data_IF_225433153636
#
_entry.id   IF_225433153636
#
_cell.length_a   1.000
_cell.length_b   1.000
_cell.length_c   1.000
_cell.angle_alpha   90.00
_cell.angle_beta   90.00
_cell.angle_gamma   90.00
#
_symmetry.space_group_name_H-M   'P 1'
#
loop_
_entity.id
_entity.type
_entity.pdbx_description
1 polymer ?
#
# COMPACT_ATOMS: atom_id res chain seq x y z
N UNK A 1 13.89 -0.66 32.79
CA UNK A 1 13.21 -1.06 31.64
C UNK A 1 12.90 0.41 30.83
N UNK A 2 13.23 0.44 29.98
CA UNK A 2 13.01 1.18 28.55
C UNK A 2 11.74 0.60 28.00
N UNK A 3 10.93 1.30 28.55
CA UNK A 3 9.33 0.62 27.74
C UNK A 3 9.30 1.57 26.52
N UNK A 4 9.71 1.02 25.44
CA UNK A 4 9.49 1.21 23.71
C UNK A 4 8.39 2.02 23.88
N UNK A 5 8.17 2.95 23.63
CA UNK A 5 6.81 4.35 23.43
C UNK A 5 6.41 3.58 21.97
N UNK A 6 5.72 2.43 21.87
CA UNK A 6 4.73 2.45 20.49
C UNK A 6 4.42 3.81 20.10
N UNK A 7 4.73 4.07 18.78
CA UNK A 7 4.89 5.23 17.74
C UNK A 7 3.07 4.64 17.50
N UNK A 8 2.52 5.81 17.40
CA UNK A 8 0.61 6.08 17.19
C UNK A 8 1.23 6.23 14.93
N UNK A 9 0.70 5.21 14.06
CA UNK A 9 0.34 5.50 12.65
C UNK A 9 0.67 6.81 12.07
N UNK A 10 -0.01 8.41 13.03
CA UNK A 10 0.82 9.56 12.39
C UNK A 10 1.79 9.46 12.64
N UNK A 11 2.46 9.33 13.98
CA UNK A 11 4.28 9.66 14.15
C UNK A 11 5.34 9.02 13.18
N UNK A 12 4.46 7.48 12.82
CA UNK A 12 5.41 6.77 11.53
C UNK A 12 5.33 7.22 10.46
N UNK A 13 3.90 7.77 9.82
CA UNK A 13 4.07 8.30 8.64
C UNK A 13 4.94 9.83 8.95
N UNK A 14 4.85 10.36 9.44
CA UNK A 14 5.57 11.35 9.94
C UNK A 14 7.19 11.23 9.84
N UNK A 15 7.74 10.48 10.24
CA UNK A 15 8.84 9.99 10.74
C UNK A 15 9.62 9.42 9.21
N UNK A 16 8.35 9.19 7.97
CA UNK A 16 8.92 8.47 6.87
C UNK A 16 8.95 9.85 6.17
N UNK A 17 7.87 10.45 5.99
CA UNK A 17 7.60 11.99 5.43
C UNK A 17 9.15 12.89 5.60
N UNK A 18 9.31 12.89 7.05
CA UNK A 18 10.60 13.71 7.05
C UNK A 18 12.04 13.73 6.63
N UNK A 19 12.37 11.84 6.14
CA UNK A 19 13.05 11.50 5.47
C UNK A 19 13.44 11.87 4.00
N UNK A 20 14.36 12.60 3.77
CA UNK A 20 14.09 13.70 1.92
C UNK A 20 14.43 12.25 1.50
N UNK A 21 15.35 11.03 1.71
CA UNK A 21 15.70 10.05 0.71
C UNK A 21 14.67 9.31 0.45
N UNK A 22 13.20 9.36 1.04
CA UNK A 22 12.19 8.33 0.85
C UNK A 22 11.35 8.52 -0.28
N UNK A 23 10.76 8.23 -1.19
CA UNK A 23 9.88 8.59 -2.01
C UNK A 23 9.44 7.45 -2.73
N UNK A 24 8.08 7.40 -3.03
CA UNK A 24 6.90 6.58 -3.34
C UNK A 24 6.04 6.50 -4.16
N UNK A 25 5.24 5.62 -4.20
CA UNK A 25 3.97 5.53 -4.54
C UNK A 25 3.03 4.80 -4.12
N UNK A 26 1.73 4.56 -3.78
CA UNK A 26 0.89 3.67 -3.20
C UNK A 26 -0.45 4.07 -4.30
N UNK A 27 -0.54 2.40 -4.44
CA UNK A 27 -1.87 1.64 -5.09
C UNK A 27 -2.51 1.16 -4.09
N UNK A 28 -3.71 1.55 -3.80
CA UNK A 28 -5.00 0.99 -3.03
C UNK A 28 -6.20 0.20 -3.60
N UNK A 29 -6.49 -1.17 -3.72
CA UNK A 29 -7.28 -1.37 -4.65
C UNK A 29 -8.37 -2.07 -3.28
N UNK A 30 -9.67 -1.32 -3.71
CA UNK A 30 -10.92 -2.34 -3.21
C UNK A 30 -11.02 -1.16 -1.60
N UNK A 31 -11.53 -2.18 -0.21
CA UNK A 31 -11.79 -1.67 0.85
C UNK A 31 -10.87 -1.03 1.89
N UNK A 32 -9.58 -1.10 1.40
CA UNK A 32 -8.31 -0.90 2.07
C UNK A 32 -7.54 0.62 1.42
N UNK A 33 -8.53 1.59 1.61
CA UNK A 33 -7.96 2.93 0.84
C UNK A 33 -7.61 3.82 2.42
N UNK A 34 -6.95 3.25 3.12
CA UNK A 34 -6.93 4.13 4.18
C UNK A 34 -4.96 4.85 4.72
N UNK A 35 -3.86 3.68 3.67
CA UNK A 35 -2.98 3.89 4.33
C UNK A 35 -1.75 5.14 3.67
N UNK A 36 -2.62 5.86 2.67
CA UNK A 36 -1.60 7.05 1.96
C UNK A 36 -2.70 8.10 2.68
N UNK A 37 -3.74 8.15 2.83
CA UNK A 37 -4.40 9.23 4.10
C UNK A 37 -3.87 9.09 5.66
N UNK A 38 -2.85 8.59 6.17
CA UNK A 38 -2.34 8.38 6.54
C UNK A 38 -1.05 9.59 6.78
N UNK A 39 -0.09 9.04 6.06
CA UNK A 39 0.80 10.15 4.99
C UNK A 39 0.24 11.82 4.85
N UNK A 40 -0.28 12.04 4.41
CA UNK A 40 -1.67 12.99 3.82
C UNK A 40 -1.69 13.63 4.92
N UNK A 41 -2.38 13.32 6.21
CA UNK A 41 -2.93 13.69 7.64
C UNK A 41 -1.57 13.91 8.47
N UNK A 42 -0.46 13.30 8.31
CA UNK A 42 0.19 13.80 9.61
C UNK A 42 1.20 15.06 8.82
N UNK A 43 1.06 15.48 7.81
CA UNK A 43 1.77 16.42 7.29
C UNK A 43 3.31 16.07 6.11
N UNK A 44 3.97 16.88 5.33
CA UNK A 44 5.37 16.63 4.99
C UNK A 44 5.39 15.78 3.46
N UNK A 45 4.00 15.36 3.37
CA UNK A 45 3.76 14.19 2.27
C UNK A 45 4.40 14.65 0.75
N UNK A 46 4.31 15.46 0.77
CA UNK A 46 5.29 16.30 -0.91
C UNK A 46 6.27 15.62 -0.91
N UNK A 47 7.02 15.67 -0.29
CA UNK A 47 8.70 14.82 -0.50
C UNK A 47 8.85 13.54 -0.54
N UNK A 48 7.28 13.10 0.13
CA UNK A 48 7.92 11.36 0.12
C UNK A 48 6.73 10.80 -1.12
N UNK A 49 5.51 11.09 -0.92
CA UNK A 49 4.82 10.54 -2.08
C UNK A 49 4.78 11.20 -3.21
N UNK A 50 5.07 10.46 -4.09
CA UNK A 50 5.10 10.75 -5.62
C UNK A 50 3.33 10.62 -6.56
N UNK A 51 2.90 9.63 -5.94
CA UNK A 51 1.51 8.93 -6.64
C UNK A 51 0.82 8.25 -5.38
N UNK A 52 -0.21 8.91 -5.41
CA UNK A 52 -1.20 7.37 -5.07
C UNK A 52 -2.50 7.31 -5.94
N UNK A 53 -2.78 6.12 -6.56
CA UNK A 53 -4.20 5.55 -7.12
C UNK A 53 -4.74 4.70 -6.64
N UNK A 54 -6.23 4.74 -6.40
CA UNK A 54 -7.03 4.08 -6.04
C UNK A 54 -7.75 3.33 -7.24
N UNK A 55 -8.86 2.11 -6.79
CA UNK A 55 -9.89 1.69 -7.67
C UNK A 55 -10.65 0.69 -6.94
N UNK A 56 -11.84 0.70 -6.93
CA UNK A 56 -12.82 -0.35 -5.62
C UNK A 56 -12.95 -1.35 -6.20
N UNK A 57 -13.33 -1.39 -7.36
CA UNK A 57 -13.93 -2.71 -8.03
C UNK A 57 -13.11 -3.90 -8.65
N UNK A 58 -13.75 -4.88 -8.98
CA UNK A 58 -12.54 -5.91 -10.23
C UNK A 58 -12.50 -5.32 -10.93
N UNK A 59 -13.84 -5.07 -12.31
CA UNK A 59 -13.57 -4.61 -13.21
C UNK A 59 -12.38 -3.57 -13.61
N UNK A 60 -12.61 -2.36 -12.90
CA UNK A 60 -11.18 -1.29 -12.60
C UNK A 60 -9.98 -1.77 -12.45
N UNK A 61 -10.15 -2.63 -11.54
CA UNK A 61 -8.79 -3.61 -10.78
C UNK A 61 -8.02 -4.29 -12.04
N UNK A 62 -8.57 -5.14 -12.98
CA UNK A 62 -8.13 -5.76 -13.62
C UNK A 62 -7.86 -5.06 -15.20
N UNK A 63 -8.90 -3.88 -15.46
CA UNK A 63 -8.26 -3.14 -16.51
C UNK A 63 -6.47 -2.16 -16.42
N UNK A 64 -6.06 -2.08 -15.46
CA UNK A 64 -5.14 -1.37 -14.38
C UNK A 64 -3.94 -2.76 -15.16
N UNK A 65 -4.26 -3.80 -14.29
CA UNK A 65 -3.57 -4.84 -13.46
C UNK A 65 -3.36 -6.19 -14.42
N UNK A 66 -4.72 -6.35 -15.22
CA UNK A 66 -4.91 -7.94 -16.05
C UNK A 66 -5.49 -8.54 -14.69
N UNK A 67 -6.26 -9.45 -15.55
CA UNK A 67 -7.20 -10.69 -14.72
C UNK A 67 -6.41 -11.36 -14.78
N UNK A 68 -6.29 -12.03 -13.68
CA UNK A 68 -5.79 -13.09 -12.81
C UNK A 68 -6.51 -14.62 -12.77
N UNK A 69 -5.78 -15.40 -12.95
CA UNK A 69 -6.03 -16.89 -13.50
C UNK A 69 -7.11 -17.36 -12.86
N UNK A 70 -7.28 -17.08 -11.25
CA UNK A 70 -8.23 -17.15 -9.97
C UNK A 70 -9.70 -16.67 -10.32
N UNK A 71 -9.67 -15.55 -11.42
CA UNK A 71 -10.69 -15.02 -11.34
C UNK A 71 -11.30 -13.77 -10.31
N UNK A 72 -9.51 -13.74 -9.03
CA UNK A 72 -10.37 -13.06 -8.22
C UNK A 72 -9.19 -11.69 -8.05
N UNK A 73 -9.13 -10.93 -7.66
CA UNK A 73 -8.66 -9.20 -7.32
C UNK A 73 -7.92 -8.96 -6.28
N UNK A 74 -8.35 -10.02 -4.93
CA UNK A 74 -7.81 -10.28 -3.80
C UNK A 74 -7.16 -11.29 -3.34
N UNK A 75 -5.50 -11.46 -4.28
CA UNK A 75 -4.94 -12.21 -4.33
C UNK A 75 -3.15 -11.89 -4.23
N UNK A 76 -2.72 -12.83 -3.73
CA UNK A 76 -1.02 -12.90 -3.80
C UNK A 76 -0.53 -12.33 -5.13
N UNK A 77 -0.82 -13.10 -6.34
CA UNK A 77 -0.46 -12.76 -7.49
C UNK A 77 -0.99 -11.51 -8.17
N UNK A 78 -2.29 -11.06 -7.61
CA UNK A 78 -2.20 -9.40 -8.06
C UNK A 78 -1.62 -8.47 -7.46
N UNK A 79 -1.58 -8.77 -5.93
CA UNK A 79 -0.43 -7.89 -4.98
C UNK A 79 0.88 -7.85 -5.65
N UNK A 80 1.52 -8.56 -6.01
CA UNK A 80 3.02 -8.65 -6.63
C UNK A 80 3.17 -8.08 -8.05
N UNK A 81 1.87 -8.20 -8.57
CA UNK A 81 1.18 -7.40 -10.04
C UNK A 81 1.13 -6.12 -9.86
N UNK A 82 1.00 -5.81 -8.56
CA UNK A 82 0.80 -3.90 -8.38
C UNK A 82 1.96 -3.56 -7.90
N UNK A 83 2.46 -4.01 -6.92
CA UNK A 83 4.27 -4.10 -6.55
C UNK A 83 5.11 -3.54 -7.17
N UNK A 84 5.30 -4.76 -8.65
CA UNK A 84 6.16 -4.89 -9.30
C UNK A 84 6.03 -3.26 -10.48
N UNK A 85 4.40 -3.17 -10.71
CA UNK A 85 4.17 -2.25 -11.50
C UNK A 85 4.54 -0.68 -11.29
N UNK A 86 4.02 -0.45 -10.05
CA UNK A 86 4.08 0.65 -9.31
C UNK A 86 5.75 1.08 -9.24
N UNK A 87 6.42 0.49 -8.60
CA UNK A 87 8.05 0.08 -8.38
C UNK A 87 8.56 0.23 -9.75
N UNK A 88 8.46 0.00 -11.02
CA UNK A 88 8.76 0.02 -12.08
C UNK A 88 8.56 1.30 -12.50
N UNK A 89 7.34 1.71 -12.53
CA UNK A 89 7.05 3.03 -13.27
C UNK A 89 8.12 4.06 -12.41
N UNK A 90 7.70 4.52 -11.11
CA UNK A 90 8.77 4.95 -10.64
C UNK A 90 10.15 5.52 -10.70
N UNK A 91 10.74 4.39 -10.65
CA UNK A 91 12.10 4.11 -11.32
C UNK A 91 12.47 4.77 -12.24
N UNK A 92 11.55 3.99 -13.45
CA UNK A 92 11.76 4.45 -14.48
C UNK A 92 11.62 5.89 -15.31
N UNK A 93 10.86 6.50 -14.39
CA UNK A 93 10.21 7.96 -14.72
C UNK A 93 11.04 8.80 -13.69
N UNK A 94 11.52 8.60 -12.67
CA UNK A 94 12.11 9.77 -11.82
C UNK A 94 13.39 9.10 -11.41
N UNK A 95 13.71 7.72 -11.62
CA UNK A 95 15.00 7.27 -11.08
C UNK A 95 16.36 8.36 -11.68
N UNK A 96 16.60 8.63 -12.85
CA UNK A 96 17.36 9.36 -13.24
C UNK A 96 17.17 11.07 -12.55
N UNK A 97 16.28 11.66 -12.65
CA UNK A 97 15.62 13.36 -11.98
C UNK A 97 16.06 13.30 -10.41
N UNK A 98 15.61 12.11 -9.43
CA UNK A 98 15.65 12.17 -8.01
C UNK A 98 17.18 12.16 -7.72
N UNK A 99 17.44 12.62 -6.51
CA UNK A 99 19.00 12.47 -6.09
C UNK A 99 19.09 11.38 -5.70
N UNK A 100 21.14 11.15 -6.12
CA UNK A 100 21.44 9.91 -6.01
C UNK A 100 21.16 9.02 -4.74
N UNK A 101 20.78 9.49 -3.41
CA UNK A 101 20.86 8.92 -2.09
C UNK A 101 18.96 8.53 -2.17
N UNK A 102 17.98 8.39 -3.45
CA UNK A 102 16.99 8.16 -2.81
C UNK A 102 16.90 6.77 -3.08
N UNK A 103 16.31 6.59 -1.65
CA UNK A 103 15.40 4.87 -2.07
C UNK A 103 13.92 4.89 -2.52
N UNK A 104 13.54 4.46 -3.38
CA UNK A 104 12.15 4.09 -3.68
C UNK A 104 11.57 3.08 -3.05
N UNK A 105 10.06 3.19 -3.16
CA UNK A 105 9.32 2.45 -2.52
C UNK A 105 8.15 2.17 -3.29
N UNK A 106 7.22 1.08 -3.58
CA UNK A 106 5.91 1.34 -3.49
C UNK A 106 5.30 0.30 -2.83
N UNK A 107 3.97 0.62 -2.28
CA UNK A 107 3.06 0.27 -1.55
C UNK A 107 1.57 0.16 -1.78
N UNK A 108 1.25 -1.46 -1.81
CA UNK A 108 -0.05 -1.85 -2.63
C UNK A 108 -0.64 -2.53 -1.34
N UNK A 109 -2.20 -2.42 -1.88
CA UNK A 109 -2.90 -3.42 -1.17
C UNK A 109 -3.83 -3.82 -1.89
N UNK A 110 -4.51 -4.97 -2.37
CA UNK A 110 -6.26 -5.45 -2.24
C UNK A 110 -6.87 -5.93 -1.61
N UNK A 111 -7.53 -5.58 -1.03
CA UNK A 111 -8.66 -5.84 -0.17
C UNK A 111 -10.17 -5.81 -0.32
N UNK A 112 -11.13 -6.84 0.27
CA UNK A 112 -12.29 -6.87 -0.28
C UNK A 112 -12.71 -6.89 1.33
N UNK A 113 -13.84 -6.40 1.61
CA UNK A 113 -14.68 -5.88 2.68
C UNK A 113 -15.30 -7.55 2.88
N UNK A 114 -15.74 -8.00 4.17
CA UNK A 114 -17.39 -8.58 4.28
C UNK A 114 -18.44 -8.21 3.83
N UNK A 115 -19.18 -9.43 2.90
CA UNK A 115 -20.08 -9.31 2.45
C UNK A 115 -21.41 -8.83 3.04
N UNK A 116 -22.57 -7.60 2.46
CA UNK A 116 -23.10 -7.81 3.37
C UNK A 116 -24.26 -8.99 3.39
N UNK A 117 -24.40 -10.21 2.93
CA UNK A 117 -24.95 -10.79 2.88
C UNK A 117 -24.38 -11.62 3.97
N UNK A 118 -23.19 -11.45 4.75
CA UNK A 118 -22.69 -12.47 5.21
C UNK A 118 -21.29 -13.67 5.12
N UNK A 119 -21.73 -13.77 3.70
CA UNK A 119 -21.43 -15.79 3.11
C UNK A 119 -19.82 -15.51 2.82
N UNK A 120 -18.79 -14.20 3.00
CA UNK A 120 -17.14 -14.11 2.83
C UNK A 120 -16.84 -13.28 4.28
N UNK A 121 -15.40 -13.77 4.69
CA UNK A 121 -15.41 -12.89 5.74
C UNK A 121 -14.11 -11.93 4.40
N UNK A 122 -13.90 -10.40 5.53
CA UNK A 122 -13.07 -9.93 4.83
C UNK A 122 -11.56 -10.14 5.20
N UNK A 123 -10.96 -9.64 4.07
CA UNK A 123 -9.58 -10.64 3.91
C UNK A 123 -8.67 -9.53 2.65
N UNK A 124 -6.92 -9.03 3.04
CA UNK A 124 -6.54 -8.39 2.36
C UNK A 124 -5.28 -9.09 2.18
N UNK A 125 -4.53 -8.39 1.01
CA UNK A 125 -3.23 -8.41 0.86
C UNK A 125 -2.54 -7.49 0.58
N UNK A 126 -1.10 -7.06 1.67
CA UNK A 126 -0.41 -5.72 1.56
C UNK A 126 1.09 -5.81 1.58
N UNK A 127 1.64 -4.98 0.91
CA UNK A 127 3.04 -5.02 0.40
C UNK A 127 3.33 -3.83 0.47
N UNK A 128 4.96 -3.96 0.52
CA UNK A 128 6.03 -2.96 -0.38
C UNK A 128 6.99 -3.17 -0.61
N UNK A 129 7.40 -3.12 -1.73
CA UNK A 129 8.42 -3.06 -2.58
C UNK A 129 8.96 -2.23 -2.09
N UNK A 130 10.64 -2.05 -1.37
CA UNK A 130 11.64 -1.17 -1.44
C UNK A 130 13.01 -0.96 -1.96
N UNK A 131 13.46 -0.14 -1.88
CA UNK A 131 15.30 -0.43 -1.65
C UNK A 131 15.38 0.06 -0.43
N UNK A 132 16.52 -1.05 -0.05
CA UNK A 132 17.39 -0.91 1.86
C UNK A 132 18.20 0.01 1.60
N UNK A 133 18.28 0.16 0.02
CA UNK A 133 19.69 1.47 0.61
C UNK A 133 19.48 2.21 -1.70
N UNK A 134 19.88 3.11 -1.51
CA UNK A 134 20.14 3.76 -2.99
C UNK A 134 20.46 3.21 -3.98
N UNK A 135 20.04 2.70 -4.83
CA UNK A 135 19.94 2.11 -6.39
C UNK A 135 20.26 0.43 -6.07
N UNK A 136 19.44 -0.16 -4.45
CA UNK A 136 19.52 -1.77 -3.67
C UNK A 136 18.59 -1.84 -5.01
N UNK A 137 18.69 -3.44 -5.49
CA UNK A 137 17.79 -4.29 -5.70
C UNK A 137 16.66 -4.42 -4.98
N UNK A 138 15.49 -4.46 -5.28
CA UNK A 138 14.57 -4.25 -4.73
C UNK A 138 14.19 -5.53 -3.84
N UNK A 139 13.76 -5.15 -2.56
CA UNK A 139 13.36 -5.99 -1.84
C UNK A 139 11.37 -6.36 -1.02
N UNK A 140 11.11 -7.15 -0.95
CA UNK A 140 9.33 -7.01 -0.60
C UNK A 140 9.21 -7.60 0.61
N UNK A 141 8.14 -6.82 1.12
CA UNK A 141 7.49 -7.27 2.61
C UNK A 141 5.68 -7.45 2.28
N UNK A 142 4.87 -8.94 2.50
CA UNK A 142 4.17 -9.27 1.84
C UNK A 142 3.47 -10.05 3.34
N UNK A 143 2.10 -9.25 3.16
CA UNK A 143 0.76 -9.69 4.41
C UNK A 143 0.06 -9.83 3.81
N UNK A 144 -0.79 -11.18 4.31
CA UNK A 144 -2.24 -11.38 4.18
C UNK A 144 -2.62 -11.32 5.77
N UNK A 145 -3.98 -10.15 5.42
CA UNK A 145 -4.60 -10.32 6.47
C UNK A 145 -6.25 -11.05 6.62
N UNK A 146 -6.69 -11.18 7.72
CA UNK A 146 -7.87 -11.64 7.75
C UNK A 146 -8.73 -10.42 8.52
N UNK A 147 -9.87 -9.79 8.52
CA UNK A 147 -11.00 -8.97 9.27
C UNK A 147 -11.44 -9.82 10.04
N UNK A 148 -11.44 -9.93 11.47
CA UNK A 148 -12.23 -10.55 12.57
C UNK A 148 -13.19 -8.73 13.16
N UNK A 149 -14.81 -8.91 12.51
CA UNK A 149 -15.60 -8.13 12.60
C UNK A 149 -16.37 -9.07 13.27
N UNK A 150 -16.40 -8.90 14.46
CA UNK A 150 -17.29 -10.35 15.21
C UNK A 150 -18.85 -9.31 15.41
N UNK A 151 -19.09 -8.56 15.08
CA UNK A 151 -20.39 -7.71 15.57
C UNK A 151 -20.71 -6.66 14.41
N UNK A 152 -21.77 -7.12 13.69
CA UNK A 152 -22.70 -6.20 12.77
C UNK A 152 -22.96 -5.13 13.11
N UNK A 153 -23.53 -5.21 14.67
CA UNK A 153 -23.75 -4.28 15.33
C UNK A 153 -22.87 -2.40 15.26
N UNK A 154 -21.89 -2.71 15.28
CA UNK A 154 -21.05 -1.86 15.61
C UNK A 154 -20.61 -0.89 13.76
N UNK A 155 -21.11 -1.53 12.79
CA UNK A 155 -21.18 -0.69 11.60
C UNK A 155 -22.21 0.13 11.09
N UNK A 156 -22.93 0.40 12.33
CA UNK A 156 -24.63 0.84 11.94
C UNK A 156 -24.76 1.56 13.16
N UNK A 157 -23.50 1.71 14.27
CA UNK A 157 -23.62 3.07 15.19
C UNK A 157 -23.03 4.83 14.81
#
# INVERSE_FOLDING_TARGET
MIFSQTLSSKQKALEINLDPRIYGAFAEIGAGQETARHFFQAGGAAGTIAKTISAYDMAMSDAIYGKEESNRYVCEPRLLKMLTREFNLIVKRLGSTRPDDTCFFAFSNTVAAKSFKGSSDGHGWLGVRFQAYPKAPPSDAIIHIKMFDRERKMIFR
#
